data_IF_726602129544
#
_entry.id   IF_726602129544
#
_cell.length_a   1.000
_cell.length_b   1.000
_cell.length_c   1.000
_cell.angle_alpha   90.00
_cell.angle_beta   90.00
_cell.angle_gamma   90.00
#
_symmetry.space_group_name_H-M   'P 1'
#
loop_
_entity.id
_entity.type
_entity.pdbx_description
1 polymer ?
#
# COMPACT_ATOMS: atom_id res chain seq x y z
N UNK A 1 -6.45 6.97 -2.37
CA UNK A 1 -4.93 7.10 -2.76
C UNK A 1 -4.55 7.61 -0.98
N UNK A 2 -3.89 6.81 -0.20
CA UNK A 2 -2.75 7.78 0.68
C UNK A 2 -2.18 8.57 0.33
N UNK A 3 -2.27 9.60 0.89
CA UNK A 3 -1.91 10.86 0.84
C UNK A 3 -0.25 10.91 0.38
N UNK A 4 0.36 9.94 1.47
CA UNK A 4 2.01 9.53 1.55
C UNK A 4 2.67 9.36 -0.03
N UNK A 5 1.86 8.97 -0.97
CA UNK A 5 2.22 8.46 -2.45
C UNK A 5 2.41 9.76 -3.21
N UNK A 6 1.12 10.89 -3.14
CA UNK A 6 1.59 11.98 -3.61
C UNK A 6 2.56 12.91 -3.42
N UNK A 7 3.31 13.30 -4.97
CA UNK A 7 4.23 13.90 -5.17
C UNK A 7 4.04 15.06 -4.51
N UNK A 8 3.06 15.94 -4.35
CA UNK A 8 2.70 17.23 -3.96
C UNK A 8 3.46 17.17 -2.60
N UNK A 9 2.84 16.62 -1.74
CA UNK A 9 3.21 16.45 0.04
C UNK A 9 4.75 16.63 -0.13
N UNK A 10 5.58 16.07 -1.04
CA UNK A 10 7.29 16.23 -1.26
C UNK A 10 7.60 17.22 -1.32
N UNK A 11 6.70 18.39 -2.33
CA UNK A 11 7.32 19.67 -2.70
C UNK A 11 6.65 20.64 -1.24
N UNK A 12 6.20 19.86 -0.49
CA UNK A 12 5.55 21.09 0.93
C UNK A 12 6.83 21.51 1.86
N UNK A 13 7.21 22.48 2.04
CA UNK A 13 8.26 23.52 2.45
C UNK A 13 9.22 24.17 1.71
N UNK A 14 8.67 23.59 0.04
CA UNK A 14 9.90 24.12 -0.70
C UNK A 14 9.26 26.09 -1.43
N UNK A 15 9.42 26.93 -1.34
CA UNK A 15 9.29 27.82 -1.72
C UNK A 15 8.49 28.08 -2.80
N UNK A 16 8.77 27.30 -4.06
CA UNK A 16 8.05 27.15 -5.31
C UNK A 16 7.62 26.05 -5.65
N UNK A 17 7.29 24.82 -4.62
CA UNK A 17 6.88 23.72 -4.30
C UNK A 17 7.41 22.67 -5.54
N UNK A 18 8.31 23.18 -5.95
CA UNK A 18 8.79 22.24 -7.21
C UNK A 18 7.76 22.20 -8.79
N UNK A 19 6.88 23.62 -8.75
CA UNK A 19 6.24 24.34 -9.64
C UNK A 19 6.54 25.53 -10.51
N UNK A 20 8.10 25.94 -10.60
CA UNK A 20 8.58 26.74 -10.95
C UNK A 20 8.06 28.35 -10.43
N UNK A 21 8.09 29.38 -11.30
CA UNK A 21 7.63 30.58 -11.16
C UNK A 21 5.88 30.64 -12.02
N UNK A 22 5.27 30.80 -11.08
CA UNK A 22 3.71 30.40 -11.30
C UNK A 22 3.16 32.25 -11.41
N UNK A 23 3.14 32.35 -12.73
CA UNK A 23 2.30 33.61 -13.57
C UNK A 23 2.53 33.87 -14.66
N UNK A 24 2.34 34.90 -15.43
CA UNK A 24 2.26 35.23 -17.10
C UNK A 24 3.37 34.36 -17.59
N UNK A 25 4.35 34.08 -17.15
CA UNK A 25 5.20 32.84 -17.90
C UNK A 25 5.59 31.83 -18.15
N UNK A 26 4.97 31.28 -17.23
CA UNK A 26 4.26 29.62 -16.63
C UNK A 26 3.04 29.39 -17.84
N UNK A 27 2.32 30.36 -18.08
CA UNK A 27 1.39 30.12 -19.54
C UNK A 27 2.21 30.01 -20.58
N UNK A 28 2.87 30.46 -20.83
CA UNK A 28 3.78 30.76 -22.23
C UNK A 28 4.29 29.29 -22.80
N UNK A 29 4.94 29.39 -21.53
CA UNK A 29 6.15 28.06 -21.67
C UNK A 29 4.69 26.45 -21.99
N UNK A 30 3.71 26.52 -21.73
CA UNK A 30 2.69 25.56 -21.43
C UNK A 30 2.08 25.34 -23.28
N UNK A 31 2.20 26.42 -23.56
CA UNK A 31 1.91 26.78 -25.35
C UNK A 31 2.94 26.35 -26.27
N UNK A 32 3.81 26.31 -25.65
CA UNK A 32 4.53 26.01 -26.76
C UNK A 32 5.23 24.42 -26.66
N UNK A 33 4.84 23.33 -25.83
CA UNK A 33 4.76 22.26 -26.10
C UNK A 33 3.13 21.58 -26.68
N UNK A 34 2.23 22.55 -26.82
CA UNK A 34 1.09 21.87 -27.49
C UNK A 34 1.26 22.31 -29.09
N UNK A 35 1.74 21.64 -29.49
CA UNK A 35 2.15 22.05 -31.03
C UNK A 35 1.22 21.59 -32.36
N UNK A 36 0.45 21.07 -31.36
CA UNK A 36 -1.33 20.40 -32.38
C UNK A 36 -1.98 21.23 -32.08
N UNK A 37 -2.31 21.90 -31.25
CA UNK A 37 -3.71 22.82 -31.24
C UNK A 37 -4.03 24.05 -31.28
N UNK A 38 -3.60 24.37 -32.55
CA UNK A 38 -3.03 26.05 -33.04
C UNK A 38 -5.12 26.77 -33.08
N UNK A 39 -4.51 27.96 -32.01
CA UNK A 39 -6.06 28.80 -31.81
C UNK A 39 -6.51 28.62 -30.56
N UNK A 40 -6.66 27.99 -30.02
CA UNK A 40 -7.50 28.33 -28.36
C UNK A 40 -6.68 29.51 -27.88
N UNK A 41 -6.38 30.79 -28.60
CA UNK A 41 -5.65 31.65 -27.48
C UNK A 41 -5.94 31.45 -26.12
N UNK A 42 -5.21 31.01 -25.22
CA UNK A 42 -5.31 31.17 -23.70
C UNK A 42 -4.66 32.12 -23.38
N UNK A 43 -6.08 33.54 -23.50
CA UNK A 43 -6.57 34.38 -23.37
C UNK A 43 -6.77 34.45 -21.32
N UNK A 44 -6.33 33.48 -20.92
CA UNK A 44 -6.89 32.97 -19.58
C UNK A 44 -5.91 33.88 -18.37
N UNK A 45 -6.82 34.68 -17.83
CA UNK A 45 -6.17 35.44 -16.77
C UNK A 45 -5.73 34.20 -15.80
N UNK A 46 -5.21 33.84 -15.11
CA UNK A 46 -4.59 33.07 -14.26
C UNK A 46 -5.39 33.81 -12.48
N UNK A 47 -6.77 32.92 -12.34
CA UNK A 47 -7.58 33.82 -11.17
C UNK A 47 -7.19 32.26 -9.92
N UNK A 48 -6.79 32.89 -9.23
CA UNK A 48 -6.80 32.33 -7.65
C UNK A 48 -7.31 31.01 -7.86
N UNK A 49 -8.51 31.12 -7.61
CA UNK A 49 -9.23 29.84 -6.96
C UNK A 49 -10.47 29.73 -7.80
N UNK A 50 -10.34 29.75 -9.20
CA UNK A 50 -11.65 29.66 -10.19
C UNK A 50 -12.40 28.40 -9.71
N UNK A 51 -12.32 27.23 -8.98
CA UNK A 51 -12.94 25.92 -8.67
C UNK A 51 -13.04 25.96 -7.71
N UNK A 52 -13.09 27.21 -6.44
CA UNK A 52 -13.15 27.45 -5.51
C UNK A 52 -11.69 26.43 -4.47
N UNK A 53 -11.94 26.69 -3.57
CA UNK A 53 -10.44 26.15 -2.26
C UNK A 53 -10.99 24.92 -1.80
N UNK A 54 -9.84 23.80 -2.06
CA UNK A 54 -9.74 22.75 -1.55
C UNK A 54 -10.44 21.77 -1.87
N UNK A 55 -11.50 20.88 -1.47
CA UNK A 55 -13.17 20.18 -1.60
C UNK A 55 -14.00 20.26 -2.17
N UNK A 56 -14.10 22.17 -2.45
CA UNK A 56 -15.27 22.58 -2.66
C UNK A 56 -15.99 21.57 -4.20
N UNK A 57 -17.01 22.12 -4.08
CA UNK A 57 -18.00 22.06 -5.21
C UNK A 57 -18.62 20.29 -5.75
N UNK A 58 -18.08 19.27 -4.66
CA UNK A 58 -17.99 18.02 -4.35
C UNK A 58 -19.04 17.20 -5.31
N UNK A 59 -20.30 17.86 -4.49
CA UNK A 59 -21.70 17.04 -5.31
C UNK A 59 -22.23 18.36 -6.14
N UNK A 60 -21.30 19.47 -6.64
CA UNK A 60 -21.82 20.09 -7.85
C UNK A 60 -21.18 20.47 -8.67
N UNK A 61 -19.91 21.30 -9.47
CA UNK A 61 -19.36 21.66 -10.37
C UNK A 61 -18.52 20.49 -10.38
N UNK A 62 -17.68 19.78 -9.26
CA UNK A 62 -16.87 18.79 -9.50
C UNK A 62 -16.96 17.04 -9.41
N UNK A 63 -18.23 16.92 -9.35
CA UNK A 63 -19.29 16.14 -9.09
C UNK A 63 -18.68 14.62 -9.70
N UNK A 64 -18.49 14.90 -10.68
CA UNK A 64 -18.13 14.24 -12.25
C UNK A 64 -16.69 13.17 -11.73
N UNK A 65 -15.80 13.87 -11.04
CA UNK A 65 -14.22 13.94 -10.74
C UNK A 65 -14.53 13.04 -9.55
N UNK A 66 -15.34 13.44 -8.46
CA UNK A 66 -15.68 12.91 -7.20
C UNK A 66 -16.71 11.02 -8.04
N UNK A 67 -17.06 11.52 -8.63
CA UNK A 67 -18.11 10.05 -9.22
C UNK A 67 -17.02 9.45 -9.48
N UNK A 68 -16.07 8.99 -10.69
CA UNK A 68 -15.27 8.38 -11.56
C UNK A 68 -14.06 8.57 -10.41
N UNK A 69 -13.29 9.36 -9.65
CA UNK A 69 -12.38 9.00 -8.89
C UNK A 69 -11.80 8.76 -7.80
N UNK A 70 -13.22 9.04 -7.02
CA UNK A 70 -13.34 8.90 -5.47
C UNK A 70 -15.17 8.29 -5.05
N UNK A 71 -15.31 7.26 -5.50
CA UNK A 71 -16.70 6.72 -5.59
C UNK A 71 -16.81 5.99 -4.41
N UNK A 72 -18.06 6.75 -3.48
CA UNK A 72 -18.50 6.13 -2.28
C UNK A 72 -17.38 7.52 -1.02
N UNK A 73 -16.67 8.69 -1.63
CA UNK A 73 -16.61 9.83 -0.45
C UNK A 73 -17.57 10.35 0.18
N UNK A 74 -18.89 10.41 -0.37
CA UNK A 74 -20.09 11.14 0.64
C UNK A 74 -20.40 9.93 1.33
N UNK A 75 -21.18 10.87 2.42
CA UNK A 75 -21.78 9.50 3.45
C UNK A 75 -21.40 8.71 4.62
N UNK A 76 -22.22 8.02 5.03
CA UNK A 76 -21.21 7.24 6.28
C UNK A 76 -21.66 5.87 6.00
N UNK A 77 -20.87 4.93 6.11
CA UNK A 77 -20.81 3.45 6.05
C UNK A 77 -20.41 2.66 7.24
N UNK A 78 -21.03 1.82 7.88
CA UNK A 78 -21.34 0.90 8.86
C UNK A 78 -20.85 2.16 10.27
N UNK A 79 -20.87 1.51 11.16
CA UNK A 79 -21.31 2.06 12.62
C UNK A 79 -20.10 2.49 12.80
N UNK A 80 -19.77 3.42 14.08
CA UNK A 80 -18.40 4.05 14.56
C UNK A 80 -18.16 3.27 15.93
N UNK A 81 -17.28 3.40 16.08
CA UNK A 81 -16.69 2.72 17.36
C UNK A 81 -15.67 3.91 18.06
N UNK A 82 -16.36 4.04 18.98
CA UNK A 82 -15.70 5.45 20.12
C UNK A 82 -14.51 4.90 20.70
N UNK A 83 -13.44 5.39 21.20
CA UNK A 83 -12.42 4.71 21.72
C UNK A 83 -11.39 3.80 20.48
N UNK A 84 -11.37 4.02 19.81
CA UNK A 84 -10.72 2.80 18.79
C UNK A 84 -9.26 2.38 19.07
N UNK A 85 -8.55 1.71 19.53
CA UNK A 85 -7.64 1.55 19.80
C UNK A 85 -6.92 -0.03 19.05
N UNK A 86 -6.42 1.39 18.47
CA UNK A 86 -5.09 0.45 17.30
C UNK A 86 -4.65 -1.02 17.58
N UNK A 87 -4.13 -1.24 18.03
CA UNK A 87 -3.50 -2.13 19.34
C UNK A 87 -4.20 -3.23 19.48
N UNK A 88 -5.23 -3.59 19.58
CA UNK A 88 -6.20 -4.66 19.68
C UNK A 88 -6.36 -5.45 17.85
N UNK A 89 -6.18 -4.39 17.17
CA UNK A 89 -6.06 -5.04 15.70
C UNK A 89 -5.00 -5.35 15.02
N UNK A 90 -3.85 -4.79 15.65
CA UNK A 90 -2.28 -4.71 14.97
C UNK A 90 -1.55 -6.42 15.22
N UNK A 91 -2.41 -6.41 13.74
CA UNK A 91 -1.58 -8.10 13.41
C UNK A 91 -0.58 -8.19 11.98
N UNK A 92 0.61 -7.86 12.06
CA UNK A 92 1.32 -7.29 11.27
C UNK A 92 1.13 -9.11 10.51
N UNK A 93 1.19 -9.14 8.92
CA UNK A 93 1.08 -10.10 8.24
C UNK A 93 2.05 -10.41 7.12
N UNK A 94 2.71 -11.74 7.34
CA UNK A 94 3.55 -12.38 5.67
C UNK A 94 3.03 -12.93 5.00
N UNK A 95 3.66 -13.86 3.84
CA UNK A 95 3.25 -14.68 3.16
C UNK A 95 4.48 -15.57 2.96
N UNK A 96 3.60 -16.84 2.34
CA UNK A 96 4.05 -18.09 2.34
C UNK A 96 5.80 -17.45 1.52
N UNK A 97 5.06 -17.60 0.22
CA UNK A 97 6.49 -16.32 -0.87
C UNK A 97 7.86 -15.95 0.15
N UNK A 98 7.74 -15.12 0.79
CA UNK A 98 8.39 -14.01 1.84
C UNK A 98 9.40 -15.10 2.96
N UNK A 99 8.44 -15.69 3.59
CA UNK A 99 8.81 -16.71 4.86
C UNK A 99 10.47 -16.91 5.13
N UNK A 100 11.34 -17.41 3.68
CA UNK A 100 12.99 -17.72 3.55
C UNK A 100 13.03 -16.98 4.07
N UNK A 101 12.93 -15.25 2.76
CA UNK A 101 13.43 -14.13 3.02
C UNK A 101 13.56 -13.49 4.24
N UNK A 102 12.41 -13.80 5.30
CA UNK A 102 12.37 -13.25 6.40
C UNK A 102 13.41 -14.27 7.46
N UNK A 103 13.69 -15.11 6.99
CA UNK A 103 14.35 -16.19 7.85
C UNK A 103 15.62 -16.13 8.38
N UNK A 104 16.23 -15.43 7.13
CA UNK A 104 17.72 -15.30 7.01
C UNK A 104 18.26 -16.16 5.54
N UNK A 105 19.56 -15.86 5.36
CA UNK A 105 20.14 -15.98 3.94
C UNK A 105 20.35 -17.65 4.14
N UNK A 106 20.37 -18.57 3.50
CA UNK A 106 21.01 -20.03 3.83
C UNK A 106 19.97 -20.88 4.28
N UNK A 107 18.58 -20.40 4.93
CA UNK A 107 17.91 -21.04 6.06
C UNK A 107 17.41 -22.11 4.54
N UNK A 108 16.81 -21.29 3.66
CA UNK A 108 16.55 -22.07 2.82
C UNK A 108 17.31 -23.40 1.94
N UNK A 109 18.08 -23.12 1.70
CA UNK A 109 19.46 -23.97 1.17
C UNK A 109 19.92 -25.37 2.27
N UNK A 110 19.86 -25.03 3.33
CA UNK A 110 19.80 -25.56 4.48
C UNK A 110 18.82 -26.63 5.14
N UNK A 111 17.57 -25.85 4.46
CA UNK A 111 15.99 -27.04 4.57
C UNK A 111 16.07 -28.03 3.61
N UNK A 112 16.56 -27.47 2.20
CA UNK A 112 16.47 -28.31 0.73
C UNK A 112 17.68 -29.82 0.89
N UNK A 113 18.97 -28.71 1.86
CA UNK A 113 19.83 -30.07 1.56
C UNK A 113 19.72 -31.04 3.29
N UNK A 114 18.48 -30.56 4.21
CA UNK A 114 18.45 -31.25 5.64
C UNK A 114 17.90 -33.12 5.13
N UNK A 115 18.46 -33.92 6.08
CA UNK A 115 18.72 -35.14 6.50
C UNK A 115 16.93 -35.21 6.39
N UNK A 116 16.32 -36.57 6.07
CA UNK A 116 14.86 -36.95 5.68
C UNK A 116 14.16 -36.74 7.72
N UNK A 117 13.39 -36.27 7.79
CA UNK A 117 13.25 -35.75 9.38
C UNK A 117 13.91 -34.84 9.99
N UNK A 118 14.53 -33.83 9.65
CA UNK A 118 14.63 -32.48 10.29
C UNK A 118 14.12 -31.27 9.08
N UNK A 119 14.08 -30.48 9.96
CA UNK A 119 12.97 -29.48 9.14
C UNK A 119 13.26 -27.95 9.95
N UNK A 120 13.42 -27.21 9.22
CA UNK A 120 14.04 -25.98 10.19
C UNK A 120 13.03 -24.98 10.88
N UNK A 121 13.05 -24.15 11.72
CA UNK A 121 11.93 -24.03 12.43
C UNK A 121 12.52 -22.25 12.54
N UNK A 122 10.90 -21.16 11.67
CA UNK A 122 11.06 -20.49 11.79
C UNK A 122 9.90 -19.56 12.95
N UNK A 123 10.54 -18.32 13.91
CA UNK A 123 9.70 -18.05 14.80
C UNK A 123 9.57 -16.67 14.02
N UNK A 124 8.03 -16.60 13.68
CA UNK A 124 7.88 -15.22 13.07
C UNK A 124 7.40 -14.11 14.42
N UNK A 125 7.12 -14.66 15.30
CA UNK A 125 6.53 -13.68 16.30
C UNK A 125 7.81 -12.90 16.80
N UNK A 126 9.03 -13.78 17.08
CA UNK A 126 10.37 -13.29 17.53
C UNK A 126 10.81 -12.31 15.98
N UNK A 127 10.18 -12.26 14.56
CA UNK A 127 10.59 -11.40 13.80
C UNK A 127 9.69 -10.23 13.22
N UNK A 128 8.87 -10.07 14.54
CA UNK A 128 8.22 -8.91 14.08
C UNK A 128 6.81 -9.49 13.71
N UNK A 129 5.99 -10.72 12.94
CA UNK A 129 5.08 -11.25 12.22
C UNK A 129 4.53 -11.95 12.90
N UNK A 130 2.87 -11.65 13.15
CA UNK A 130 1.58 -12.52 13.71
C UNK A 130 1.11 -13.36 13.04
N UNK A 131 0.49 -12.73 11.74
CA UNK A 131 0.35 -13.88 11.09
C UNK A 131 0.55 -14.57 9.93
N UNK A 132 0.68 -15.55 9.66
CA UNK A 132 0.93 -16.26 8.41
C UNK A 132 -0.05 -16.32 7.03
N UNK A 133 -0.77 -15.83 6.23
CA UNK A 133 -0.91 -16.11 5.07
C UNK A 133 -0.38 -17.13 4.08
N UNK A 134 -1.27 -17.73 3.29
CA UNK A 134 -0.94 -18.79 1.95
C UNK A 134 -0.69 -18.60 0.89
N UNK A 135 -0.68 -16.80 0.49
CA UNK A 135 0.27 -16.91 -0.75
C UNK A 135 1.70 -17.01 -1.07
N UNK A 136 1.73 -17.93 -2.03
CA UNK A 136 2.89 -18.53 -2.82
C UNK A 136 3.20 -19.85 -2.33
N UNK A 137 3.87 -20.51 -2.78
CA UNK A 137 4.14 -21.65 -2.79
C UNK A 137 5.42 -22.45 -1.67
N UNK A 138 5.46 -23.21 -1.06
CA UNK A 138 6.37 -24.23 -0.09
C UNK A 138 6.74 -25.73 -0.71
N UNK A 139 7.69 -25.39 -0.99
CA UNK A 139 8.10 -26.92 -1.74
C UNK A 139 9.19 -27.71 -0.41
N UNK A 140 9.52 -27.51 0.64
CA UNK A 140 10.36 -27.61 1.44
C UNK A 140 9.95 -27.62 2.96
N UNK A 141 9.87 -28.55 3.46
CA UNK A 141 9.14 -28.90 4.88
C UNK A 141 10.10 -27.58 5.92
N UNK A 142 8.88 -27.14 6.67
CA UNK A 142 9.41 -25.95 7.67
C UNK A 142 8.63 -26.43 8.77
N UNK A 143 8.66 -25.60 10.08
CA UNK A 143 8.16 -25.69 11.17
C UNK A 143 7.80 -24.27 11.15
N UNK A 144 6.62 -23.45 11.70
CA UNK A 144 6.75 -22.25 11.72
C UNK A 144 5.57 -22.23 13.07
N UNK A 145 6.18 -21.07 13.86
CA UNK A 145 5.72 -20.85 15.18
C UNK A 145 5.14 -19.39 14.59
N UNK A 146 3.82 -18.97 15.07
CA UNK A 146 3.56 -17.98 14.59
C UNK A 146 1.95 -17.89 15.66
N UNK A 147 1.24 -16.38 16.10
CA UNK A 147 0.16 -16.51 16.42
C UNK A 147 -1.20 -16.95 15.74
N UNK A 148 -1.14 -16.67 14.43
CA UNK A 148 -2.29 -16.77 13.60
C UNK A 148 -1.71 -17.69 12.56
N UNK A 149 -3.02 -18.72 11.67
CA UNK A 149 -2.42 -19.28 10.51
C UNK A 149 -3.65 -18.89 9.62
N UNK A 150 -3.76 -18.57 8.39
CA UNK A 150 -4.49 -19.02 7.14
C UNK A 150 -5.12 -20.22 6.90
N UNK A 151 -6.29 -20.55 6.84
CA UNK A 151 -6.51 -22.15 6.45
C UNK A 151 -5.67 -22.33 5.37
N UNK A 152 -5.41 -21.40 4.33
CA UNK A 152 -4.51 -22.14 3.00
C UNK A 152 -3.35 -22.11 3.67
N UNK A 153 -2.23 -21.49 4.25
CA UNK A 153 -1.54 -21.53 4.83
C UNK A 153 -1.35 -22.74 5.60
N UNK A 154 -1.96 -23.07 6.27
CA UNK A 154 -1.75 -24.22 6.95
C UNK A 154 -2.10 -25.70 6.17
N UNK A 155 -2.40 -25.77 5.03
CA UNK A 155 -2.76 -26.73 4.07
C UNK A 155 -1.92 -26.41 3.12
N UNK A 156 -1.31 -25.57 3.30
CA UNK A 156 0.30 -25.92 2.28
C UNK A 156 1.35 -26.37 2.73
N UNK A 157 1.82 -25.64 4.43
CA UNK A 157 2.79 -26.03 5.43
C UNK A 157 2.51 -27.75 5.40
N UNK A 158 1.21 -27.83 5.84
CA UNK A 158 1.23 -29.45 6.34
C UNK A 158 1.45 -30.49 4.90
N UNK A 159 0.82 -29.68 3.78
CA UNK A 159 1.17 -30.51 1.79
C UNK A 159 2.44 -30.77 1.81
N UNK A 160 3.49 -29.73 2.01
CA UNK A 160 5.17 -29.55 2.24
C UNK A 160 5.91 -30.85 3.24
N UNK A 161 4.86 -31.40 4.25
CA UNK A 161 5.15 -32.04 5.26
C UNK A 161 5.87 -31.23 6.73
N UNK A 162 5.71 -30.08 6.63
CA UNK A 162 5.49 -29.09 7.73
C UNK A 162 4.96 -29.22 8.75
N UNK A 163 5.12 -28.39 10.17
CA UNK A 163 4.22 -28.03 10.96
C UNK A 163 3.81 -26.48 11.68
N UNK A 164 2.91 -26.66 11.81
CA UNK A 164 2.09 -25.14 12.24
C UNK A 164 1.98 -25.37 13.93
N UNK A 165 2.55 -24.19 14.80
CA UNK A 165 2.51 -24.17 16.10
C UNK A 165 1.88 -22.87 16.35
N UNK A 166 1.37 -22.56 16.93
CA UNK A 166 0.68 -21.36 17.82
C UNK A 166 1.53 -20.88 19.01
N UNK A 167 1.72 -20.10 19.11
CA UNK A 167 2.16 -19.20 20.10
C UNK A 167 1.68 -18.31 20.81
N UNK A 168 1.72 -18.04 21.77
CA UNK A 168 1.01 -16.67 22.97
C UNK A 168 1.86 -15.28 22.57
#
# INVERSE_FOLDING_TARGET
MPTRLHKARKKRGHVQMGHGRIGKHHAVLEVFNCSSLSNIGFKGKHRKHPGGRGNAGGQHHHRILFDKYHPGYFGKVGMRQFHKLKNRTFTPTINLDKLFNVAGEGVYEAASNAPSGKAPVIDLVSLGYFKLLGNGQIKVPVIVKAKFFSKLAEKKIKAAGGACLLTC
#
